data_IF_114849953469
#
_entry.id   IF_114849953469
#
_cell.length_a   1.000
_cell.length_b   1.000
_cell.length_c   1.000
_cell.angle_alpha   90.00
_cell.angle_beta   90.00
_cell.angle_gamma   90.00
#
_symmetry.space_group_name_H-M   'P 1'
#
loop_
_entity.id
_entity.type
_entity.pdbx_description
1 polymer ?
#
# COMPACT_ATOMS: atom_id res chain seq x y z
N UNK A 1 -9.66 15.76 -8.98
CA UNK A 1 -9.65 13.76 -8.50
C UNK A 1 -9.64 14.50 -7.10
N UNK A 2 -10.23 14.67 -6.43
CA UNK A 2 -10.88 14.40 -5.06
C UNK A 2 -11.19 13.52 -4.11
N UNK A 3 -12.20 12.46 -4.88
CA UNK A 3 -12.99 11.17 -4.30
C UNK A 3 -12.56 10.05 -4.53
N UNK A 4 -11.75 9.74 -5.60
CA UNK A 4 -10.84 8.70 -5.83
C UNK A 4 -9.77 8.50 -4.67
N UNK A 5 -9.11 9.50 -4.40
CA UNK A 5 -8.39 9.81 -3.33
C UNK A 5 -8.80 9.78 -1.84
N UNK A 6 -10.08 9.77 -1.43
CA UNK A 6 -10.57 9.50 -0.20
C UNK A 6 -11.31 8.53 -0.40
N UNK A 7 -11.92 7.91 -0.89
CA UNK A 7 -12.26 6.69 -1.48
C UNK A 7 -11.01 5.56 -0.73
N UNK A 8 -9.87 5.72 -2.06
CA UNK A 8 -8.54 4.70 -1.57
C UNK A 8 -8.15 4.96 -0.30
N UNK A 9 -7.94 6.09 0.48
CA UNK A 9 -7.83 6.06 1.76
C UNK A 9 -8.98 5.53 2.70
N UNK A 10 -9.93 5.77 2.72
CA UNK A 10 -10.96 4.96 3.43
C UNK A 10 -10.81 3.87 3.46
N UNK A 11 -10.63 2.79 2.00
CA UNK A 11 -10.53 1.64 1.89
C UNK A 11 -9.38 1.30 2.36
N UNK A 12 -7.93 1.89 2.40
CA UNK A 12 -6.97 1.40 2.92
C UNK A 12 -6.97 1.11 4.56
N UNK A 13 -7.79 2.34 5.60
CA UNK A 13 -7.88 2.34 6.64
C UNK A 13 -9.19 1.02 6.87
N UNK A 14 -10.29 0.88 6.35
CA UNK A 14 -10.83 -0.79 6.41
C UNK A 14 -10.11 -1.87 6.68
N UNK A 15 -9.11 -2.19 5.03
CA UNK A 15 -7.98 -2.69 5.15
C UNK A 15 -7.03 -3.07 6.28
N UNK A 16 -6.65 -2.26 6.59
CA UNK A 16 -5.86 -2.03 7.57
C UNK A 16 -6.63 -2.16 9.03
N UNK A 17 -7.65 -2.12 9.38
CA UNK A 17 -8.41 -2.54 10.44
C UNK A 17 -8.94 -4.13 10.15
N UNK A 18 -9.37 -4.21 8.74
CA UNK A 18 -9.40 -6.29 8.91
C UNK A 18 -8.25 -6.95 9.00
N UNK A 19 -7.20 -6.57 8.78
CA UNK A 19 -5.81 -7.22 9.30
C UNK A 19 -5.41 -6.92 10.96
N UNK A 20 -5.91 -5.89 11.36
CA UNK A 20 -6.05 -5.88 13.13
C UNK A 20 -7.19 -7.19 13.71
N UNK A 21 -7.93 -7.35 12.94
CA UNK A 21 -9.05 -8.23 13.44
C UNK A 21 -8.76 -9.96 13.25
N UNK A 22 -8.02 -9.71 12.39
CA UNK A 22 -7.25 -11.22 11.50
C UNK A 22 -6.22 -11.71 12.88
N UNK A 23 -5.62 -10.56 13.44
CA UNK A 23 -4.35 -10.87 14.39
C UNK A 23 -4.79 -11.74 15.83
N UNK A 24 -6.24 -10.55 15.57
CA UNK A 24 -6.99 -10.47 17.03
C UNK A 24 -7.40 -11.84 17.80
N UNK A 25 -8.55 -12.87 16.10
CA UNK A 25 -8.92 -13.59 15.74
C UNK A 25 -8.07 -14.69 16.39
N UNK A 26 -6.64 -14.52 15.49
CA UNK A 26 -5.67 -15.48 16.13
C UNK A 26 -4.98 -15.65 16.88
N UNK A 27 -4.78 -14.29 17.60
CA UNK A 27 -4.77 -14.48 19.15
C UNK A 27 -5.81 -15.00 20.50
N UNK A 28 -6.84 -14.72 19.64
CA UNK A 28 -8.12 -15.39 20.81
C UNK A 28 -8.04 -17.01 20.41
N UNK A 29 -8.09 -17.18 19.02
CA UNK A 29 -8.17 -18.69 19.12
C UNK A 29 -6.96 -19.46 19.78
N UNK A 30 -5.81 -19.09 19.60
CA UNK A 30 -5.14 -19.92 20.20
C UNK A 30 -4.13 -19.31 21.77
N UNK A 31 -5.03 -18.47 22.53
CA UNK A 31 -5.37 -18.46 24.17
C UNK A 31 -4.61 -19.20 25.32
N UNK A 32 -5.48 -20.67 24.58
CA UNK A 32 -5.69 -21.68 25.29
C UNK A 32 -4.18 -22.63 24.86
N UNK A 33 -3.38 -22.29 24.15
CA UNK A 33 -2.27 -23.21 23.71
C UNK A 33 -1.02 -22.90 24.72
N UNK A 34 -0.51 -24.02 25.30
CA UNK A 34 0.76 -23.94 26.13
C UNK A 34 1.47 -23.09 24.82
N UNK A 35 2.27 -22.09 25.03
CA UNK A 35 3.97 -21.96 24.78
C UNK A 35 3.23 -21.03 23.37
N UNK A 36 1.87 -20.31 23.20
CA UNK A 36 1.34 -19.31 22.46
C UNK A 36 1.92 -18.07 22.48
N UNK A 37 2.68 -17.18 21.66
CA UNK A 37 2.81 -15.56 21.34
C UNK A 37 2.24 -15.13 21.23
N UNK A 38 1.13 -14.01 21.77
CA UNK A 38 1.01 -13.09 21.37
C UNK A 38 1.13 -12.38 20.40
N UNK A 39 0.56 -11.76 19.23
CA UNK A 39 0.82 -10.93 18.05
C UNK A 39 -0.14 -9.47 18.28
N UNK A 40 0.84 -8.17 17.59
CA UNK A 40 -0.10 -7.27 17.42
C UNK A 40 -0.07 -6.67 16.29
N UNK A 41 -1.19 -6.21 15.86
CA UNK A 41 -0.87 -4.83 14.88
C UNK A 41 -0.66 -3.39 15.63
N UNK A 42 0.79 -2.97 14.74
CA UNK A 42 0.99 -1.20 14.69
C UNK A 42 0.89 -0.38 13.44
N UNK A 43 0.40 0.58 13.55
CA UNK A 43 -0.38 1.20 12.57
C UNK A 43 0.33 2.46 12.75
N UNK A 44 0.91 2.79 11.40
CA UNK A 44 1.74 4.22 11.34
C UNK A 44 0.75 5.00 9.98
N UNK A 45 1.61 6.75 10.33
CA UNK A 45 0.59 6.67 9.17
C UNK A 45 1.36 6.51 7.79
N UNK A 46 0.24 6.87 7.13
CA UNK A 46 0.84 6.59 5.73
C UNK A 46 0.83 8.40 5.05
N UNK A 47 2.14 9.12 4.56
CA UNK A 47 2.80 10.07 3.96
C UNK A 47 1.79 10.71 3.06
N UNK A 48 1.10 11.65 3.35
CA UNK A 48 0.04 12.75 2.86
C UNK A 48 0.91 13.64 2.07
N UNK A 49 0.57 13.49 0.66
CA UNK A 49 1.23 14.14 -0.58
C UNK A 49 0.79 15.37 -0.63
N UNK A 50 1.33 16.40 -0.18
CA UNK A 50 1.13 18.16 0.16
C UNK A 50 1.28 18.47 -1.40
N UNK A 51 0.09 18.61 -2.02
CA UNK A 51 -0.19 19.35 -3.43
C UNK A 51 0.02 20.89 -3.02
N UNK A 52 1.65 21.58 -2.67
CA UNK A 52 1.98 23.02 -2.34
C UNK A 52 2.53 23.29 -3.96
N UNK A 53 1.46 24.40 -4.38
CA UNK A 53 2.07 25.16 -6.00
C UNK A 53 3.43 25.15 -5.62
N UNK A 54 4.06 24.52 -6.60
CA UNK A 54 5.80 24.23 -6.27
C UNK A 54 6.57 23.14 -6.84
N UNK A 55 5.57 21.56 -6.87
CA UNK A 55 5.92 20.60 -7.57
C UNK A 55 4.28 20.41 -8.83
N UNK A 56 5.04 20.16 -9.68
CA UNK A 56 4.11 19.87 -11.13
C UNK A 56 4.80 18.05 -11.35
N UNK A 57 4.30 17.28 -10.45
CA UNK A 57 4.22 15.19 -10.33
C UNK A 57 3.70 15.98 -11.99
N UNK A 58 4.34 15.70 -12.89
CA UNK A 58 3.75 15.26 -14.30
C UNK A 58 3.93 13.53 -14.05
N UNK A 59 2.30 13.37 -13.44
CA UNK A 59 2.00 12.01 -14.10
C UNK A 59 1.41 11.38 -15.39
N UNK A 60 2.68 11.12 -15.72
CA UNK A 60 2.25 10.14 -17.08
C UNK A 60 3.67 9.54 -17.68
N UNK A 61 4.80 9.23 -17.12
CA UNK A 61 5.52 8.56 -17.56
C UNK A 61 6.15 7.68 -16.72
N UNK A 62 5.35 6.81 -16.15
CA UNK A 62 5.95 5.66 -15.09
C UNK A 62 4.98 4.42 -15.72
N UNK A 63 4.19 4.38 -16.73
CA UNK A 63 3.41 3.18 -17.29
C UNK A 63 4.20 2.94 -18.87
N UNK A 64 4.86 2.17 -19.05
CA UNK A 64 4.90 2.10 -20.38
C UNK A 64 6.46 3.07 -21.33
N UNK A 65 7.76 2.11 -20.64
CA UNK A 65 8.75 2.31 -21.26
C UNK A 65 9.80 0.99 -21.53
N UNK A 66 9.13 -0.25 -21.22
CA UNK A 66 9.79 -1.30 -21.11
C UNK A 66 9.99 -1.93 -22.54
N UNK A 67 9.31 -1.38 -23.77
CA UNK A 67 9.56 -2.19 -24.89
C UNK A 67 10.64 -1.04 -25.81
N UNK A 68 11.24 0.02 -25.51
CA UNK A 68 12.38 0.24 -26.48
C UNK A 68 13.67 -0.01 -26.46
N UNK A 69 14.33 -0.36 -25.97
CA UNK A 69 15.47 -1.27 -25.67
C UNK A 69 15.88 -2.48 -26.59
N UNK A 70 14.74 -3.36 -26.93
CA UNK A 70 14.98 -4.29 -27.96
C UNK A 70 14.72 -4.66 -29.61
N UNK A 71 14.78 -3.48 -30.29
CA UNK A 71 15.17 -3.21 -31.34
C UNK A 71 16.54 -2.32 -32.16
N UNK A 72 17.25 -2.22 -31.38
CA UNK A 72 18.36 -1.06 -31.70
C UNK A 72 19.70 -1.59 -31.73
N UNK A 73 19.77 -2.93 -31.21
CA UNK A 73 20.87 -3.87 -31.30
C UNK A 73 21.05 -5.16 -31.94
N UNK A 74 20.19 -4.92 -32.99
CA UNK A 74 20.12 -6.35 -34.35
C UNK A 74 20.37 -5.45 -35.82
N UNK A 75 21.38 -4.56 -35.90
CA UNK A 75 21.65 -3.49 -36.99
C UNK A 75 22.74 -2.78 -37.15
N UNK A 76 23.99 -3.35 -36.36
CA UNK A 76 24.81 -2.77 -36.68
C UNK A 76 26.11 -3.67 -36.56
#
# INVERSE_FOLDING_TARGET
MSLIRSLTSGTSSLKAHQQRLDVISNNIANTNTIGYKSSRTTFADQFSQTYGWGVRRTISQVVELVELTRFKSDLA
#
